data_IF_458130411748
#
_entry.id   IF_458130411748
#
_cell.length_a   1.000
_cell.length_b   1.000
_cell.length_c   1.000
_cell.angle_alpha   90.00
_cell.angle_beta   90.00
_cell.angle_gamma   90.00
#
_symmetry.space_group_name_H-M   'P 1'
#
loop_
_entity.id
_entity.type
_entity.pdbx_description
1 polymer ?
#
# COMPACT_ATOMS: atom_id res chain seq x y z
N UNK A 1 23.82 5.46 27.96
CA UNK A 1 23.02 6.25 26.80
C UNK A 1 23.03 4.98 25.60
N UNK A 2 22.43 4.11 25.24
CA UNK A 2 21.49 3.54 24.19
C UNK A 2 22.25 4.73 22.80
N UNK A 3 22.95 4.63 21.94
CA UNK A 3 23.07 5.61 21.19
C UNK A 3 21.98 5.24 20.14
N UNK A 4 21.08 6.62 20.21
CA UNK A 4 19.56 6.36 19.56
C UNK A 4 19.88 6.11 18.20
N UNK A 5 21.08 6.10 17.54
CA UNK A 5 21.36 5.40 16.43
C UNK A 5 22.22 4.28 16.55
N UNK A 6 22.13 3.09 16.36
CA UNK A 6 23.07 2.27 16.54
C UNK A 6 24.12 2.44 15.39
N UNK A 7 25.86 2.08 15.64
CA UNK A 7 26.74 2.20 14.63
C UNK A 7 26.08 1.69 13.17
N UNK A 8 26.65 1.99 12.14
CA UNK A 8 26.25 1.05 10.75
C UNK A 8 27.72 0.14 10.32
N UNK A 9 26.99 -1.27 11.20
CA UNK A 9 27.78 -2.55 10.57
C UNK A 9 27.05 -2.79 8.88
N UNK A 10 28.05 -2.88 8.08
CA UNK A 10 28.14 -3.29 7.05
C UNK A 10 27.83 -5.20 7.01
N UNK A 11 28.09 -5.65 7.80
CA UNK A 11 28.04 -6.87 7.53
C UNK A 11 26.63 -7.64 7.93
N UNK A 12 25.78 -6.72 9.00
CA UNK A 12 24.47 -6.61 9.47
C UNK A 12 23.55 -6.02 8.74
N UNK A 13 23.49 -5.03 7.81
CA UNK A 13 23.19 -4.29 7.47
C UNK A 13 22.68 -5.09 5.91
N UNK A 14 23.83 -5.27 5.25
CA UNK A 14 23.93 -5.15 3.72
C UNK A 14 24.12 -7.00 3.21
N UNK A 15 25.02 -7.70 4.24
CA UNK A 15 25.25 -9.27 4.18
C UNK A 15 24.05 -9.73 4.70
N UNK A 16 23.88 -10.29 5.85
CA UNK A 16 23.12 -10.82 6.88
C UNK A 16 21.81 -11.13 6.12
N UNK A 17 21.11 -10.12 5.60
CA UNK A 17 19.30 -10.35 5.48
C UNK A 17 19.62 -11.48 3.93
N UNK A 18 20.40 -11.34 3.47
CA UNK A 18 20.27 -12.28 1.94
C UNK A 18 21.33 -13.22 2.28
N UNK A 19 22.03 -13.52 3.06
CA UNK A 19 23.19 -14.62 3.39
C UNK A 19 22.18 -15.82 4.27
N UNK A 20 22.36 -15.24 5.79
CA UNK A 20 21.86 -15.71 6.43
C UNK A 20 20.42 -15.99 6.96
N UNK A 21 19.88 -14.61 6.75
CA UNK A 21 18.52 -14.61 6.83
C UNK A 21 17.51 -14.34 5.61
N UNK A 22 18.49 -15.09 4.71
CA UNK A 22 17.77 -14.94 3.04
C UNK A 22 15.84 -15.39 2.98
N UNK A 23 15.57 -16.64 3.67
CA UNK A 23 14.29 -17.21 3.43
C UNK A 23 12.91 -15.94 4.05
N UNK A 24 13.20 -15.35 5.75
CA UNK A 24 12.39 -15.10 6.52
C UNK A 24 12.77 -13.21 5.67
N UNK A 25 13.66 -12.70 5.16
CA UNK A 25 13.99 -11.37 4.22
C UNK A 25 13.32 -11.28 3.03
N UNK A 26 13.01 -12.52 2.66
CA UNK A 26 13.02 -12.79 1.26
C UNK A 26 11.48 -12.60 1.15
N UNK A 27 10.41 -12.89 2.16
CA UNK A 27 9.30 -12.94 2.49
C UNK A 27 8.91 -11.82 2.61
N UNK A 28 9.68 -11.12 3.98
CA UNK A 28 9.18 -9.55 3.84
C UNK A 28 8.95 -8.51 2.78
N UNK A 29 10.38 -8.91 2.10
CA UNK A 29 10.45 -7.50 1.02
C UNK A 29 9.57 -8.18 -0.19
N UNK A 30 8.91 -9.48 -0.25
CA UNK A 30 8.11 -9.77 -1.12
C UNK A 30 6.74 -9.45 -1.08
N UNK A 31 6.39 -9.41 0.59
CA UNK A 31 5.33 -9.04 0.72
C UNK A 31 4.74 -7.59 0.94
N UNK A 32 6.15 -6.71 1.37
CA UNK A 32 6.25 -5.49 1.17
C UNK A 32 5.90 -4.56 -0.26
N UNK A 33 6.58 -6.00 -1.61
CA UNK A 33 6.58 -5.55 -2.67
C UNK A 33 4.93 -5.70 -3.14
N UNK A 34 4.71 -6.88 -2.97
CA UNK A 34 3.26 -7.02 -3.85
C UNK A 34 1.84 -6.24 -2.56
N UNK A 35 2.39 -5.67 -1.33
CA UNK A 35 1.15 -4.10 -0.87
C UNK A 35 1.63 -2.98 -1.88
N UNK A 36 3.01 -2.26 -1.46
CA UNK A 36 3.07 -1.39 -2.17
C UNK A 36 2.84 -1.25 -4.05
N UNK A 37 2.97 -2.33 -4.40
CA UNK A 37 2.45 -2.82 -6.07
C UNK A 37 0.94 -2.56 -6.17
N UNK A 38 0.45 -3.62 -5.03
CA UNK A 38 -1.36 -3.32 -5.04
C UNK A 38 -1.75 -2.04 -4.67
N UNK A 39 -1.54 -1.36 -3.86
CA UNK A 39 -1.70 0.21 -3.51
C UNK A 39 -1.20 1.34 -4.20
N UNK A 40 -0.21 1.59 -4.59
CA UNK A 40 0.28 1.95 -5.40
C UNK A 40 -0.08 2.00 -7.01
N UNK A 41 -0.36 0.95 -7.33
CA UNK A 41 -1.19 0.83 -8.83
C UNK A 41 -2.36 1.87 -8.61
N UNK A 42 -3.60 1.08 -8.03
CA UNK A 42 -4.78 1.99 -7.62
C UNK A 42 -4.72 3.33 -7.25
N UNK A 43 -3.48 3.96 -6.44
CA UNK A 43 -3.20 5.13 -5.78
C UNK A 43 -2.79 5.84 -7.05
N UNK A 44 -2.02 5.52 -8.11
CA UNK A 44 -1.96 6.39 -9.16
C UNK A 44 -3.70 7.22 -10.12
N UNK A 45 -4.95 6.21 -10.16
CA UNK A 45 -5.81 6.34 -10.58
C UNK A 45 -6.83 7.30 -9.46
N UNK A 46 -6.18 7.30 -7.76
CA UNK A 46 -6.86 7.77 -6.81
C UNK A 46 -6.43 10.19 -7.04
N UNK A 47 -5.15 9.83 -7.58
CA UNK A 47 -4.57 10.96 -7.12
C UNK A 47 -5.10 11.98 -8.17
N UNK A 48 -4.86 11.24 -9.56
CA UNK A 48 -5.79 11.82 -10.70
C UNK A 48 -6.93 12.44 -10.42
N UNK A 49 -7.66 11.81 -9.90
CA UNK A 49 -9.22 11.77 -9.72
C UNK A 49 -9.57 12.65 -8.25
N UNK A 50 -8.24 13.11 -8.03
CA UNK A 50 -8.52 13.89 -6.74
C UNK A 50 -8.60 13.55 -5.00
N UNK A 51 -8.89 12.25 -5.05
CA UNK A 51 -9.65 11.17 -3.93
C UNK A 51 -8.24 10.18 -2.74
N UNK A 52 -7.21 11.16 -2.84
CA UNK A 52 -6.42 10.62 -1.98
C UNK A 52 -6.31 9.87 -0.67
N UNK A 53 -7.28 11.01 0.14
CA UNK A 53 -7.67 10.77 0.89
C UNK A 53 -8.78 9.76 1.56
N UNK A 54 -9.02 8.95 0.49
CA UNK A 54 -10.45 7.79 0.70
C UNK A 54 -9.63 6.53 0.69
N UNK A 55 -8.50 6.38 1.09
CA UNK A 55 -7.95 5.25 1.66
C UNK A 55 -7.34 5.06 3.41
N UNK A 56 -7.56 6.03 3.90
CA UNK A 56 -7.14 6.74 5.18
C UNK A 56 -8.64 6.69 5.58
N UNK A 57 -10.15 6.85 5.05
CA UNK A 57 -11.03 6.86 5.51
C UNK A 57 -11.50 4.92 5.83
N UNK A 58 -11.18 4.64 4.86
CA UNK A 58 -11.51 2.98 4.76
C UNK A 58 -10.42 1.83 5.46
N UNK A 59 -9.36 2.57 5.97
CA UNK A 59 -8.32 1.67 6.65
C UNK A 59 -9.32 2.06 8.34
N UNK A 60 -9.87 3.07 8.68
CA UNK A 60 -10.36 3.97 10.38
C UNK A 60 -11.68 2.95 10.35
N UNK A 61 -12.63 2.89 9.45
CA UNK A 61 -13.46 2.42 9.08
C UNK A 61 -13.56 0.84 9.49
N UNK A 62 -12.32 -0.13 9.27
CA UNK A 62 -11.67 -1.07 9.07
C UNK A 62 -12.29 -2.00 10.62
N UNK A 63 -12.11 -1.02 11.92
CA UNK A 63 -12.14 -1.39 12.99
C UNK A 63 -13.42 -1.91 13.59
N UNK A 64 -14.77 -0.60 13.01
CA UNK A 64 -15.96 -0.96 13.43
C UNK A 64 -16.47 -2.29 12.94
N UNK A 65 -16.04 -3.11 11.78
CA UNK A 65 -15.85 -4.19 11.32
C UNK A 65 -15.77 -5.54 11.79
N UNK A 66 -14.71 -5.12 12.18
CA UNK A 66 -13.80 -6.53 13.14
C UNK A 66 -14.49 -6.72 14.56
N UNK A 67 -14.59 -5.02 15.01
CA UNK A 67 -15.56 -4.95 16.50
C UNK A 67 -16.95 -6.56 16.32
N UNK A 68 -17.46 -6.04 15.29
CA UNK A 68 -19.03 -6.29 14.92
C UNK A 68 -19.00 -7.79 14.91
N UNK A 69 -18.00 -8.05 13.57
CA UNK A 69 -17.67 -9.99 13.65
C UNK A 69 -16.91 -10.41 14.55
N UNK A 70 -16.50 -9.59 15.49
CA UNK A 70 -15.79 -10.37 16.85
C UNK A 70 -17.15 -10.82 17.57
N UNK A 71 -17.87 -9.75 17.86
CA UNK A 71 -19.11 -10.22 18.72
C UNK A 71 -19.72 -10.82 18.08
N UNK A 72 -20.21 -11.31 17.04
CA UNK A 72 -20.84 -12.34 16.43
C UNK A 72 -19.81 -13.40 16.43
N UNK A 73 -19.36 -13.64 16.06
CA UNK A 73 -18.32 -14.60 15.58
C UNK A 73 -17.94 -15.63 17.41
N UNK A 74 -17.84 -14.80 18.11
CA UNK A 74 -17.16 -15.38 19.57
C UNK A 74 -15.53 -16.67 18.94
N UNK A 75 -15.22 -15.80 18.28
CA UNK A 75 -13.80 -16.53 17.89
C UNK A 75 -12.82 -15.78 16.74
N UNK A 76 -11.62 -16.01 17.01
CA UNK A 76 -10.52 -15.03 16.31
C UNK A 76 -10.60 -15.60 15.47
N UNK A 77 -11.33 -16.32 14.07
CA UNK A 77 -11.07 -17.26 13.04
C UNK A 77 -10.75 -15.49 11.99
N UNK A 78 -9.59 -15.94 11.01
CA UNK A 78 -9.36 -14.89 10.09
C UNK A 78 -10.38 -14.75 9.60
N UNK A 79 -10.96 -15.92 9.30
CA UNK A 79 -12.52 -15.76 7.71
C UNK A 79 -13.78 -14.86 8.22
N UNK A 80 -14.51 -14.84 9.52
CA UNK A 80 -15.31 -14.00 9.81
C UNK A 80 -14.50 -12.85 9.74
N UNK A 81 -13.48 -12.31 10.64
CA UNK A 81 -13.10 -11.12 11.07
C UNK A 81 -12.86 -10.01 9.60
N UNK A 82 -12.29 -10.92 8.48
CA UNK A 82 -12.11 -10.31 7.06
C UNK A 82 -12.95 -10.01 6.19
N UNK A 83 -14.35 -11.19 6.49
CA UNK A 83 -15.59 -10.88 6.21
C UNK A 83 -16.31 -9.24 6.73
N UNK A 84 -16.31 -8.91 8.09
CA UNK A 84 -16.90 -8.04 8.85
C UNK A 84 -16.09 -6.67 8.63
N UNK A 85 -14.55 -7.07 8.10
CA UNK A 85 -13.97 -5.89 7.56
C UNK A 85 -14.34 -5.70 6.21
N UNK A 86 -14.38 -6.32 5.19
CA UNK A 86 -14.99 -6.03 4.16
C UNK A 86 -16.28 -5.48 3.87
N UNK A 87 -17.26 -6.02 4.76
CA UNK A 87 -18.68 -4.99 4.81
C UNK A 87 -18.29 -3.74 5.03
N UNK A 88 -17.74 -3.62 6.53
CA UNK A 88 -17.82 -2.44 6.91
C UNK A 88 -16.96 -1.31 5.71
N UNK A 89 -16.12 -1.73 5.30
CA UNK A 89 -15.63 -1.04 3.98
C UNK A 89 -15.81 -0.50 3.18
N UNK A 90 -17.07 -1.52 2.31
CA UNK A 90 -18.21 -1.47 1.57
C UNK A 90 -19.00 -0.29 1.77
N UNK A 91 -19.68 -0.59 3.11
CA UNK A 91 -20.51 0.24 4.04
C UNK A 91 -20.26 1.37 4.40
N UNK A 92 -18.71 2.02 4.41
CA UNK A 92 -18.07 3.41 4.24
C UNK A 92 -17.91 3.73 3.07
N UNK A 93 -18.03 3.24 2.00
CA UNK A 93 -17.81 3.82 0.72
C UNK A 93 -19.49 4.56 0.28
N UNK A 94 -19.97 3.52 0.70
CA UNK A 94 -21.80 3.64 0.06
C UNK A 94 -22.29 5.17 1.24
N UNK A 95 -21.96 5.04 2.08
CA UNK A 95 -21.83 5.98 3.15
C UNK A 95 -21.41 7.91 2.52
N UNK A 96 -20.19 7.33 2.19
CA UNK A 96 -19.15 8.96 2.20
C UNK A 96 -20.27 9.10 0.80
N UNK A 97 -20.80 8.17 -0.07
CA UNK A 97 -21.57 8.74 -1.38
C UNK A 97 -23.02 9.22 -1.04
N UNK A 98 -23.25 8.83 -0.43
CA UNK A 98 -24.68 8.95 0.11
C UNK A 98 -24.62 10.33 0.83
N UNK A 99 -24.58 10.77 1.57
CA UNK A 99 -23.60 12.15 2.78
C UNK A 99 -23.40 13.02 1.08
N UNK A 100 -22.61 12.88 -0.06
CA UNK A 100 -22.07 13.75 -1.22
C UNK A 100 -23.35 13.98 -1.89
N UNK A 101 -24.36 12.69 -2.54
CA UNK A 101 -25.08 13.12 -3.22
C UNK A 101 -26.19 13.50 -2.34
N UNK A 102 -26.76 13.43 -0.91
CA UNK A 102 -27.67 14.12 -0.50
C UNK A 102 -27.46 15.56 0.24
N UNK A 103 -26.43 15.78 0.56
CA UNK A 103 -26.05 16.83 0.88
C UNK A 103 -24.87 17.93 -0.12
N UNK A 104 -24.96 19.31 0.36
CA UNK A 104 -23.67 20.07 -0.20
C UNK A 104 -22.74 20.23 0.32
N UNK A 105 -21.99 19.10 0.65
CA UNK A 105 -20.57 18.92 1.19
C UNK A 105 -19.84 18.39 0.08
N UNK A 106 -18.63 19.16 0.43
CA UNK A 106 -17.33 18.43 -0.40
C UNK A 106 -17.55 17.04 -0.42
N UNK A 107 -16.48 16.34 -1.18
CA UNK A 107 -16.25 15.77 -0.71
C UNK A 107 -15.06 15.12 0.15
N UNK A 108 -14.10 15.74 0.15
CA UNK A 108 -13.43 15.72 1.44
C UNK A 108 -14.13 15.68 2.45
N UNK A 109 -14.73 16.28 2.90
CA UNK A 109 -15.62 16.83 4.13
C UNK A 109 -16.54 15.83 4.59
N UNK A 110 -17.50 15.11 3.45
CA UNK A 110 -17.83 13.72 3.49
C UNK A 110 -17.27 12.95 3.96
N UNK A 111 -15.98 12.64 3.30
CA UNK A 111 -14.77 11.46 3.80
C UNK A 111 -14.95 11.88 5.42
N UNK A 112 -14.29 12.75 5.82
CA UNK A 112 -13.97 13.04 7.31
C UNK A 112 -15.04 12.87 8.60
N UNK A 113 -16.34 13.18 8.05
CA UNK A 113 -17.76 13.00 8.41
C UNK A 113 -17.79 11.49 9.05
N UNK A 114 -17.78 11.13 7.92
CA UNK A 114 -17.73 9.47 7.95
C UNK A 114 -17.04 8.54 8.71
N UNK A 115 -15.82 8.62 8.41
CA UNK A 115 -14.79 8.42 9.37
C UNK A 115 -14.49 8.36 10.41
N UNK A 116 -14.61 9.45 11.24
CA UNK A 116 -15.18 9.96 12.43
C UNK A 116 -15.80 9.52 13.37
N UNK A 117 -17.14 9.31 12.15
CA UNK A 117 -18.03 8.53 13.27
C UNK A 117 -18.12 7.33 13.08
N UNK A 118 -17.99 6.52 12.22
CA UNK A 118 -17.31 4.74 12.13
C UNK A 118 -16.51 4.58 13.22
N UNK A 119 -14.91 5.28 13.13
CA UNK A 119 -14.03 5.51 14.62
C UNK A 119 -14.74 4.95 15.90
N UNK A 120 -15.35 6.49 15.92
CA UNK A 120 -15.88 6.60 17.51
C UNK A 120 -16.79 5.33 17.57
N UNK A 121 -18.11 4.98 16.72
CA UNK A 121 -18.59 3.36 16.45
C UNK A 121 -17.87 2.37 17.33
N UNK A 122 -16.90 2.23 16.45
CA UNK A 122 -15.95 0.86 16.61
C UNK A 122 -15.05 0.70 18.35
N UNK A 123 -14.91 1.80 18.44
CA UNK A 123 -14.55 2.18 19.99
C UNK A 123 -15.69 1.79 20.86
N UNK A 124 -16.30 2.40 21.14
CA UNK A 124 -17.67 2.03 21.39
C UNK A 124 -17.85 0.95 21.61
N UNK A 125 -18.50 0.02 20.70
CA UNK A 125 -18.41 -1.23 20.56
C UNK A 125 -17.30 -1.80 21.54
N UNK A 126 -16.13 -1.64 20.94
CA UNK A 126 -15.24 -2.60 21.94
C UNK A 126 -15.09 -2.27 23.40
N UNK A 127 -15.46 -1.41 23.33
CA UNK A 127 -15.40 -1.03 24.84
C UNK A 127 -16.49 -1.17 26.02
N UNK A 128 -17.55 -1.73 25.18
CA UNK A 128 -18.88 -1.76 25.59
C UNK A 128 -18.80 -4.05 25.61
N UNK A 129 -18.15 -4.49 24.76
CA UNK A 129 -18.16 -5.29 24.36
C UNK A 129 -17.28 -6.74 26.03
N UNK A 130 -16.75 -6.21 26.91
CA UNK A 130 -16.03 -6.53 27.55
C UNK A 130 -15.78 -7.73 27.67
N UNK A 131 -14.31 -7.97 27.22
CA UNK A 131 -13.61 -9.50 27.66
C UNK A 131 -12.37 -9.32 28.48
N UNK A 132 -11.82 -9.20 29.22
CA UNK A 132 -11.03 -9.11 30.22
C UNK A 132 -9.45 -10.30 29.24
N UNK A 133 -10.02 -10.91 28.10
CA UNK A 133 -9.21 -11.90 27.42
C UNK A 133 -8.39 -11.39 26.16
N UNK A 134 -9.17 -10.24 25.34
CA UNK A 134 -8.67 -10.16 23.67
C UNK A 134 -8.21 -8.19 24.14
N UNK A 135 -7.52 -8.04 24.90
CA UNK A 135 -6.56 -6.88 23.96
C UNK A 135 -6.57 -6.67 22.26
N UNK A 136 -7.58 -5.89 22.04
CA UNK A 136 -7.24 -5.47 20.48
C UNK A 136 -6.49 -4.42 20.14
N UNK A 137 -5.01 -4.38 20.06
CA UNK A 137 -3.86 -3.84 20.80
C UNK A 137 -4.11 -3.13 18.98
N UNK A 138 -4.43 -1.77 19.86
CA UNK A 138 -4.48 -0.78 18.34
C UNK A 138 -3.28 -0.55 18.12
N UNK A 139 -1.93 -1.21 18.75
CA UNK A 139 -0.44 -0.63 18.46
C UNK A 139 -0.09 -1.80 17.17
N UNK A 140 -1.19 -3.26 17.55
CA UNK A 140 -0.63 -4.15 16.24
C UNK A 140 -1.02 -3.99 15.06
N UNK A 141 -2.78 -3.63 15.02
CA UNK A 141 -3.38 -3.08 13.98
C UNK A 141 -3.16 -1.53 13.44
N UNK A 142 -2.25 -0.93 13.81
CA UNK A 142 -1.76 0.24 13.63
C UNK A 142 -0.28 -0.19 12.60
N UNK A 143 0.61 -0.73 13.29
CA UNK A 143 1.74 -0.99 13.01
C UNK A 143 1.93 -1.86 11.89
N UNK A 144 1.03 -3.31 12.03
CA UNK A 144 1.05 -4.32 11.90
C UNK A 144 2.42 -4.82 11.95
N UNK A 145 2.52 -6.38 11.87
CA UNK A 145 3.68 -7.32 12.20
C UNK A 145 4.45 -8.20 10.94
N UNK A 146 4.67 -7.60 9.69
CA UNK A 146 5.00 -7.51 8.95
C UNK A 146 6.64 -8.71 9.08
N UNK A 147 7.33 -8.14 10.32
CA UNK A 147 8.03 -9.25 10.42
C UNK A 147 7.97 -10.37 10.81
N UNK A 148 6.72 -10.95 11.07
CA UNK A 148 6.10 -12.46 11.75
C UNK A 148 5.62 -13.33 10.30
N UNK A 149 5.49 -12.22 9.55
CA UNK A 149 5.31 -13.10 7.91
C UNK A 149 6.38 -14.21 7.59
N UNK A 150 7.53 -13.87 7.64
CA UNK A 150 8.14 -15.06 7.70
C UNK A 150 8.26 -16.11 8.97
N UNK A 151 7.99 -15.93 9.73
CA UNK A 151 7.69 -17.26 11.08
C UNK A 151 6.28 -17.99 10.39
N UNK A 152 5.19 -17.11 9.76
CA UNK A 152 4.26 -18.33 9.83
C UNK A 152 4.10 -19.03 8.26
N UNK A 153 5.21 -19.39 8.50
CA UNK A 153 5.57 -21.16 7.33
C UNK A 153 4.69 -21.73 7.58
N UNK A 154 4.00 -22.24 6.56
CA UNK A 154 3.28 -23.93 6.42
C UNK A 154 4.27 -25.04 6.30
N UNK A 155 4.84 -25.47 7.07
CA UNK A 155 5.56 -26.92 6.91
C UNK A 155 4.38 -27.91 6.93
N UNK A 156 4.86 -28.37 5.56
CA UNK A 156 4.25 -29.73 5.15
C UNK A 156 5.19 -30.94 4.75
N UNK A 157 5.32 -32.09 5.81
CA UNK A 157 5.52 -32.99 5.36
C UNK A 157 5.30 -33.70 4.29
N UNK A 158 6.05 -34.42 2.73
CA UNK A 158 5.78 -34.34 1.73
C UNK A 158 6.11 -35.90 1.95
N UNK A 159 5.00 -36.82 1.42
CA UNK A 159 5.09 -38.11 1.45
C UNK A 159 5.83 -38.14 0.07
N UNK A 160 6.99 -39.61 0.05
CA UNK A 160 8.24 -40.26 -0.73
C UNK A 160 7.49 -40.14 -2.24
N UNK A 161 6.39 -40.02 -2.49
CA UNK A 161 5.68 -40.25 -3.61
C UNK A 161 6.02 -38.81 -4.61
N UNK A 162 5.87 -38.07 -3.20
CA UNK A 162 5.21 -36.67 -3.67
C UNK A 162 6.65 -35.61 -4.05
N UNK A 163 8.09 -36.36 -3.06
CA UNK A 163 9.16 -36.01 -3.42
C UNK A 163 9.41 -35.90 -4.50
N UNK A 164 9.58 -36.89 -5.04
CA UNK A 164 10.07 -37.51 -6.58
C UNK A 164 9.48 -36.32 -7.36
N UNK A 165 8.41 -36.19 -7.54
CA UNK A 165 7.40 -34.86 -8.40
C UNK A 165 7.42 -33.53 -8.03
N UNK A 166 7.95 -33.20 -7.04
CA UNK A 166 8.44 -32.11 -6.53
C UNK A 166 9.87 -31.79 -6.76
N UNK A 167 10.49 -32.33 -6.54
CA UNK A 167 11.94 -32.23 -7.23
C UNK A 167 12.41 -32.35 -8.70
N UNK A 168 11.45 -32.18 -9.45
CA UNK A 168 11.40 -32.46 -10.69
C UNK A 168 11.16 -30.57 -11.14
N UNK A 169 10.48 -29.90 -10.13
CA UNK A 169 10.19 -28.95 -10.24
C UNK A 169 11.54 -27.96 -10.00
N UNK A 170 12.13 -27.20 -10.99
CA UNK A 170 13.01 -26.55 -10.28
C UNK A 170 12.66 -25.03 -9.70
N UNK A 171 11.85 -24.49 -9.54
CA UNK A 171 11.43 -23.82 -9.03
C UNK A 171 11.18 -23.78 -7.49
N UNK A 172 10.75 -25.35 -7.07
CA UNK A 172 10.60 -25.85 -5.78
C UNK A 172 11.46 -26.77 -5.16
N UNK A 173 12.59 -27.38 -5.79
CA UNK A 173 13.69 -27.60 -5.52
C UNK A 173 14.79 -26.73 -5.25
N UNK A 174 14.30 -25.61 -5.03
CA UNK A 174 15.21 -24.86 -3.89
C UNK A 174 15.76 -24.96 -2.15
N UNK A 175 16.53 -24.72 -2.14
CA UNK A 175 16.97 -24.73 -0.73
C UNK A 175 15.88 -23.83 0.00
N UNK A 176 15.22 -22.49 -0.95
CA UNK A 176 13.90 -21.80 -0.09
C UNK A 176 12.51 -22.48 0.58
N UNK A 177 12.34 -23.87 -0.83
CA UNK A 177 10.92 -24.27 -0.20
C UNK A 177 11.40 -25.59 0.18
N UNK A 178 12.03 -26.30 -0.25
CA UNK A 178 12.18 -27.53 0.06
C UNK A 178 13.79 -27.65 1.15
N UNK A 179 13.67 -28.34 2.06
CA UNK A 179 14.28 -28.85 3.21
C UNK A 179 14.17 -29.87 3.88
N UNK A 180 14.83 -31.08 3.43
CA UNK A 180 14.53 -32.17 3.51
C UNK A 180 13.83 -32.73 2.59
N UNK A 181 12.49 -33.15 3.75
CA UNK A 181 10.94 -34.07 3.26
C UNK A 181 9.98 -33.10 3.74
N UNK A 182 10.31 -31.46 3.87
CA UNK A 182 9.54 -30.48 4.21
C UNK A 182 9.73 -29.99 3.52
N UNK A 183 8.51 -29.38 2.65
CA UNK A 183 8.05 -28.71 2.00
C UNK A 183 7.56 -27.32 2.67
N UNK A 184 8.02 -25.98 2.53
CA UNK A 184 8.02 -24.84 3.53
C UNK A 184 6.83 -24.00 2.11
N UNK A 185 5.38 -24.35 2.29
CA UNK A 185 4.57 -23.62 1.98
C UNK A 185 4.67 -22.18 2.18
N UNK A 186 4.43 -20.99 0.99
CA UNK A 186 4.13 -19.61 1.46
C UNK A 186 3.72 -19.04 2.16
N UNK A 187 3.46 -18.30 3.43
CA UNK A 187 2.70 -17.83 4.48
C UNK A 187 1.27 -17.63 3.81
N UNK A 188 0.25 -17.68 4.75
CA UNK A 188 -1.07 -17.45 3.97
C UNK A 188 -1.12 -16.11 4.12
N UNK A 189 -0.93 -15.03 4.41
CA UNK A 189 -0.92 -14.22 4.22
C UNK A 189 -0.24 -13.00 2.52
N UNK A 190 1.02 -13.72 2.69
CA UNK A 190 1.68 -13.62 1.34
C UNK A 190 0.97 -13.96 -0.01
N UNK A 191 0.32 -15.41 0.24
CA UNK A 191 -0.68 -16.08 -1.01
C UNK A 191 -1.81 -14.94 -1.15
N UNK A 192 -2.49 -14.54 -0.01
CA UNK A 192 -3.66 -13.58 -0.29
C UNK A 192 -3.30 -11.92 -0.57
N UNK A 193 -1.82 -12.16 -0.64
CA UNK A 193 -1.91 -10.77 -0.83
C UNK A 193 -1.40 -10.61 -2.62
N UNK A 194 -0.69 -11.90 -2.47
CA UNK A 194 -0.31 -11.73 -4.59
C UNK A 194 -1.73 -12.14 -5.51
N UNK A 195 -2.79 -13.07 -4.45
CA UNK A 195 -3.92 -13.21 -4.94
C UNK A 195 -4.88 -11.54 -5.23
N UNK A 196 -4.78 -10.68 -4.42
CA UNK A 196 -5.40 -9.83 -4.61
C UNK A 196 -4.52 -8.93 -5.42
N UNK A 197 -3.23 -8.77 -5.13
CA UNK A 197 -2.14 -7.94 -6.46
C UNK A 197 -2.43 -8.19 -8.11
N UNK A 198 -2.39 -9.97 -7.94
CA UNK A 198 -2.90 -10.54 -9.04
C UNK A 198 -4.28 -10.06 -9.79
N UNK A 199 -4.96 -10.13 -9.12
CA UNK A 199 -6.59 -9.76 -9.22
C UNK A 199 -6.73 -8.47 -9.79
N UNK A 200 -6.55 -7.23 -8.80
CA UNK A 200 -6.04 -6.29 -9.11
C UNK A 200 -4.89 -5.59 -10.68
N UNK A 201 -4.01 -6.49 -10.42
CA UNK A 201 -3.52 -5.81 -12.00
C UNK A 201 -4.64 -6.08 -12.95
N UNK A 202 -4.52 -7.43 -12.98
CA UNK A 202 -5.67 -8.14 -13.97
C UNK A 202 -6.97 -6.92 -14.80
N UNK A 203 -7.48 -6.85 -13.54
CA UNK A 203 -8.36 -5.81 -13.58
C UNK A 203 -8.30 -4.37 -13.76
N UNK A 204 -7.38 -3.88 -13.59
CA UNK A 204 -6.45 -2.92 -14.17
C UNK A 204 -6.26 -2.92 -15.85
N UNK A 205 -5.67 -4.26 -15.98
CA UNK A 205 -5.15 -4.42 -17.37
C UNK A 205 -6.69 -4.65 -18.28
N UNK A 206 -7.85 -5.00 -17.90
CA UNK A 206 -8.84 -5.68 -18.91
C UNK A 206 -9.72 -4.22 -18.59
N UNK A 207 -9.68 -3.60 -17.76
CA UNK A 207 -10.38 -2.49 -17.45
C UNK A 207 -10.21 -0.56 -17.77
N UNK A 208 -8.77 -1.21 -18.22
CA UNK A 208 -7.26 0.54 -18.68
C UNK A 208 -8.20 1.09 -19.56
N UNK A 209 -8.95 1.02 -20.45
CA UNK A 209 -9.41 2.13 -21.28
C UNK A 209 -10.44 3.12 -20.34
N UNK A 210 -11.29 1.91 -19.80
CA UNK A 210 -12.39 2.48 -19.12
C UNK A 210 -12.18 3.13 -17.73
N UNK A 211 -10.73 2.80 -16.77
CA UNK A 211 -10.68 3.20 -15.79
C UNK A 211 -9.69 4.64 -16.51
N UNK A 212 -9.33 5.00 -17.39
CA UNK A 212 -8.53 6.13 -17.87
C UNK A 212 -9.56 6.89 -17.94
N UNK A 213 -10.23 6.56 -19.06
CA UNK A 213 -11.67 7.72 -19.60
C UNK A 213 -12.61 8.31 -18.29
N UNK A 214 -12.91 7.45 -17.51
CA UNK A 214 -13.16 8.41 -16.07
C UNK A 214 -12.65 8.65 -15.19
N UNK A 215 -11.42 9.06 -15.14
CA UNK A 215 -10.46 9.59 -14.22
C UNK A 215 -10.11 10.82 -14.84
N UNK A 216 -10.45 10.68 -16.21
CA UNK A 216 -9.72 12.51 -16.85
C UNK A 216 -10.93 12.94 -17.18
N UNK A 217 -12.16 12.25 -17.25
CA UNK A 217 -13.81 13.06 -17.46
C UNK A 217 -14.67 12.08 -17.62
N UNK A 218 -15.90 12.84 -16.80
CA UNK A 218 -16.67 12.10 -16.12
C UNK A 218 -17.66 12.05 -17.66
N UNK A 219 -17.89 13.19 -18.00
CA UNK A 219 -19.22 13.60 -19.29
C UNK A 219 -18.98 12.59 -20.12
N UNK A 220 -17.29 13.07 -20.63
CA UNK A 220 -16.84 11.99 -22.12
C UNK A 220 -17.06 10.39 -22.05
N UNK A 221 -16.77 10.20 -20.89
CA UNK A 221 -16.98 8.73 -20.85
C UNK A 221 -18.58 8.21 -20.90
N UNK A 222 -19.84 9.34 -20.46
CA UNK A 222 -20.95 8.89 -20.26
C UNK A 222 -21.35 9.52 -21.67
N UNK A 223 -20.97 10.26 -22.57
CA UNK A 223 -21.07 10.31 -23.95
C UNK A 223 -20.25 9.08 -24.96
N UNK A 224 -19.03 8.19 -24.34
CA UNK A 224 -18.69 7.03 -25.08
C UNK A 224 -19.52 5.81 -24.33
N UNK A 225 -20.64 6.08 -23.98
CA UNK A 225 -21.67 4.95 -23.03
C UNK A 225 -21.13 4.08 -22.04
N UNK A 226 -20.05 4.72 -21.10
CA UNK A 226 -19.08 4.29 -20.11
C UNK A 226 -20.32 4.59 -19.18
N UNK A 227 -20.50 3.87 -17.96
CA UNK A 227 -21.24 4.41 -16.83
C UNK A 227 -19.90 4.25 -15.73
N UNK A 228 -19.59 5.59 -15.80
CA UNK A 228 -18.80 6.68 -14.53
C UNK A 228 -18.93 6.10 -13.03
N UNK A 229 -20.22 5.86 -13.36
CA UNK A 229 -21.12 5.64 -11.90
C UNK A 229 -20.53 4.17 -11.31
N UNK A 230 -20.67 3.20 -12.07
CA UNK A 230 -19.88 2.00 -11.98
C UNK A 230 -18.98 1.66 -11.89
N UNK A 231 -17.63 2.67 -12.78
CA UNK A 231 -16.71 2.57 -12.64
C UNK A 231 -15.76 3.17 -11.13
N UNK A 232 -16.72 4.01 -11.02
CA UNK A 232 -16.77 5.05 -9.52
C UNK A 232 -16.18 3.90 -8.32
N UNK A 233 -17.70 2.86 -7.97
CA UNK A 233 -17.71 2.26 -7.27
C UNK A 233 -16.78 0.55 -7.62
N UNK A 234 -16.34 0.20 -8.71
CA UNK A 234 -15.61 -0.67 -8.89
C UNK A 234 -13.84 -0.72 -8.42
N UNK A 235 -13.82 0.60 -8.61
CA UNK A 235 -12.29 1.62 -8.11
C UNK A 235 -12.78 1.27 -6.89
N UNK A 236 -13.55 2.01 -6.03
CA UNK A 236 -13.62 1.87 -4.71
C UNK A 236 -13.57 0.78 -4.24
N UNK A 237 -14.62 -0.23 -4.39
CA UNK A 237 -14.65 -1.93 -4.23
C UNK A 237 -13.14 -2.61 -4.18
N UNK A 238 -12.18 -2.15 -5.67
CA UNK A 238 -10.70 -2.74 -5.81
C UNK A 238 -10.34 -2.23 -4.43
N UNK A 239 -10.16 -0.76 -4.24
CA UNK A 239 -9.83 -0.24 -3.30
C UNK A 239 -9.39 -0.73 -1.19
N UNK A 240 -11.26 -1.06 -1.50
CA UNK A 240 -11.73 -1.79 -0.36
C UNK A 240 -11.20 -3.54 0.40
N UNK A 241 -10.72 -3.71 -1.20
CA UNK A 241 -10.47 -5.36 -1.25
C UNK A 241 -9.10 -5.14 -0.65
N UNK A 242 -8.61 -4.09 -1.45
CA UNK A 242 -6.81 -4.22 -0.95
C UNK A 242 -6.64 -3.32 0.34
N UNK A 243 -7.24 -2.58 0.62
CA UNK A 243 -6.76 -2.39 1.92
C UNK A 243 -7.00 -3.69 3.42
N UNK A 244 -8.08 -4.19 3.16
CA UNK A 244 -8.52 -4.69 3.68
C UNK A 244 -7.82 -5.91 4.07
N UNK A 245 -7.18 -6.73 2.86
CA UNK A 245 -6.57 -7.78 3.02
C UNK A 245 -4.43 -7.85 3.15
N UNK A 246 -4.59 -6.11 3.32
CA UNK A 246 -3.34 -5.37 3.66
C UNK A 246 -3.19 -5.39 4.85
N UNK A 247 -4.26 -5.21 5.64
CA UNK A 247 -4.16 -4.01 6.90
C UNK A 247 -4.36 -5.58 8.09
N UNK A 248 -4.71 -6.98 7.59
CA UNK A 248 -4.56 -8.51 8.35
C UNK A 248 -2.84 -8.41 8.82
N UNK A 249 -2.32 -8.11 7.53
CA UNK A 249 -1.08 -8.86 7.79
C UNK A 249 0.04 -7.96 7.98
N UNK A 250 -0.11 -5.96 7.50
CA UNK A 250 0.65 -5.04 7.94
C UNK A 250 0.72 -3.60 8.49
N UNK A 251 -0.67 -3.67 8.22
CA UNK A 251 -1.39 -2.71 9.11
C UNK A 251 -1.33 -1.35 8.83
N UNK A 252 -2.07 -0.35 9.24
CA UNK A 252 -2.70 0.53 8.63
C UNK A 252 -2.03 2.14 7.87
N UNK A 253 -0.88 2.10 8.87
CA UNK A 253 0.31 3.26 8.30
C UNK A 253 0.85 2.62 7.18
N UNK A 254 1.37 1.56 7.07
CA UNK A 254 2.19 1.39 5.37
C UNK A 254 0.95 1.15 4.34
N UNK A 255 -0.17 0.57 4.46
CA UNK A 255 -1.28 0.75 3.87
C UNK A 255 -1.54 2.08 3.56
N UNK A 256 -1.54 2.79 4.11
CA UNK A 256 -2.54 4.73 3.63
C UNK A 256 -0.77 5.14 3.08
N UNK A 257 0.52 5.00 3.76
CA UNK A 257 1.05 5.50 2.79
C UNK A 257 1.69 5.19 1.07
N UNK A 258 1.73 3.96 1.31
CA UNK A 258 1.89 3.36 0.06
C UNK A 258 1.18 3.71 -0.97
N UNK A 259 -0.56 3.71 -0.68
CA UNK A 259 -1.40 3.87 -1.32
C UNK A 259 -0.95 5.26 -2.16
N UNK A 260 -0.48 6.32 -1.93
CA UNK A 260 -0.42 7.93 -2.16
C UNK A 260 1.18 7.57 -2.07
N UNK A 261 2.26 7.67 -1.86
CA UNK A 261 3.86 7.72 -1.78
C UNK A 261 4.09 7.23 -3.80
N UNK A 262 4.06 6.10 -4.02
CA UNK A 262 4.59 5.55 -5.23
C UNK A 262 3.84 6.28 -6.39
N UNK A 263 2.86 6.74 -6.30
CA UNK A 263 1.82 7.49 -7.33
C UNK A 263 2.11 8.88 -7.53
N UNK A 264 2.29 9.13 -6.23
CA UNK A 264 3.03 10.44 -6.01
C UNK A 264 4.24 10.50 -6.85
N UNK A 265 4.84 9.96 -6.04
CA UNK A 265 6.61 9.90 -6.94
C UNK A 265 6.43 9.99 -8.17
N UNK A 266 5.82 8.77 -8.97
CA UNK A 266 5.85 8.65 -10.71
C UNK A 266 5.14 10.01 -11.46
N UNK A 267 3.95 10.40 -10.30
CA UNK A 267 3.20 11.67 -11.21
C UNK A 267 4.26 13.07 -10.87
N UNK A 268 5.74 12.60 -10.28
CA UNK A 268 5.84 13.99 -10.64
C UNK A 268 7.36 13.81 -11.57
N UNK A 269 7.77 12.35 -11.94
CA UNK A 269 8.35 12.20 -13.14
C UNK A 269 7.73 11.94 -14.69
N UNK A 270 7.07 11.59 -14.79
CA UNK A 270 6.31 11.25 -16.03
C UNK A 270 4.54 11.57 -15.86
N UNK A 271 4.66 12.43 -17.07
CA UNK A 271 2.72 12.69 -17.75
C UNK A 271 2.39 11.85 -18.04
N UNK A 272 2.34 10.93 -18.45
CA UNK A 272 1.52 9.49 -18.94
C UNK A 272 1.52 8.30 -18.13
N UNK A 273 0.35 8.03 -18.11
CA UNK A 273 -0.70 7.00 -17.41
C UNK A 273 0.42 5.29 -17.58
N UNK A 274 0.70 5.34 -18.58
CA UNK A 274 1.55 3.41 -18.44
C UNK A 274 2.90 3.59 -18.03
N UNK A 275 3.51 4.59 -18.16
CA UNK A 275 5.02 4.48 -17.84
C UNK A 275 5.04 5.14 -15.91
N UNK A 276 3.60 5.65 -15.76
CA UNK A 276 3.66 6.03 -13.95
C UNK A 276 3.36 4.58 -13.75
N UNK A 277 2.68 3.60 -14.37
CA UNK A 277 2.66 2.19 -13.29
C UNK A 277 4.40 1.47 -13.36
N UNK A 278 4.74 1.93 -14.23
CA UNK A 278 6.34 1.16 -14.48
C UNK A 278 7.07 1.85 -13.37
N UNK A 279 6.88 2.60 -13.59
CA UNK A 279 7.75 4.24 -11.97
C UNK A 279 7.27 3.45 -10.86
N UNK A 280 5.81 3.50 -10.59
CA UNK A 280 5.22 2.90 -9.34
C UNK A 280 5.55 1.48 -8.79
N UNK A 281 6.05 0.92 -9.92
CA UNK A 281 6.32 -1.12 -9.57
C UNK A 281 7.75 -0.73 -9.04
N UNK A 282 8.45 -0.20 -9.53
CA UNK A 282 9.70 0.29 -9.46
C UNK A 282 9.98 1.05 -8.01
N UNK A 283 9.37 1.82 -7.52
CA UNK A 283 9.23 2.95 -6.33
C UNK A 283 9.15 1.48 -5.23
N UNK A 284 7.77 0.76 -5.79
CA UNK A 284 7.59 -0.81 -4.97
C UNK A 284 8.27 -1.39 -4.14
N UNK A 285 9.61 -1.83 -5.38
CA UNK A 285 10.60 -2.40 -5.11
C UNK A 285 11.34 -2.22 -4.46
N UNK A 286 11.65 -1.18 -4.98
CA UNK A 286 13.15 -0.06 -3.99
C UNK A 286 12.25 0.66 -2.70
N UNK A 287 11.45 0.77 -2.23
CA UNK A 287 10.74 1.15 -1.18
C UNK A 287 10.51 -0.27 -0.32
N UNK A 288 10.70 -1.40 -0.59
CA UNK A 288 10.21 -2.63 -0.42
C UNK A 288 12.05 -3.41 0.28
N UNK A 289 12.84 -3.16 -0.77
CA UNK A 289 14.14 -3.65 -0.19
C UNK A 289 15.10 -2.54 0.81
N UNK A 290 14.99 -1.31 -0.06
CA UNK A 290 15.50 -0.39 1.13
C UNK A 290 15.09 -0.18 2.20
N UNK A 291 13.29 -0.71 2.60
CA UNK A 291 13.40 -0.89 4.21
C UNK A 291 13.27 -1.33 4.65
N UNK A 292 13.53 -3.23 3.99
CA UNK A 292 14.37 -3.93 4.98
C UNK A 292 15.77 -3.57 5.47
N UNK A 293 16.40 -3.07 4.26
CA UNK A 293 17.55 -2.33 4.97
C UNK A 293 18.08 -1.30 5.98
N UNK A 294 17.03 -0.43 5.87
CA UNK A 294 16.70 0.90 7.08
C UNK A 294 16.59 0.17 8.18
N UNK A 295 15.25 -0.77 8.43
CA UNK A 295 14.64 -1.53 9.70
C UNK A 295 16.03 -2.32 10.26
N UNK A 296 17.04 -2.99 9.63
CA UNK A 296 17.83 -3.74 10.18
C UNK A 296 19.10 -2.88 10.72
N UNK A 297 19.46 -1.89 10.02
CA UNK A 297 20.05 -0.66 10.48
C UNK A 297 19.51 0.05 11.74
N UNK A 298 18.34 0.87 11.94
CA UNK A 298 17.75 1.15 12.89
C UNK A 298 17.01 0.43 14.03
N UNK A 299 17.11 -0.84 14.11
CA UNK A 299 16.41 -2.08 14.59
C UNK A 299 14.96 -1.16 15.11
N UNK A 300 14.04 -0.98 13.71
CA UNK A 300 12.73 -0.33 14.21
C UNK A 300 11.56 -1.11 13.48
N UNK A 301 10.73 -0.86 13.12
CA UNK A 301 9.71 -1.90 12.47
C UNK A 301 9.57 -1.69 11.02
N UNK A 302 9.57 -2.54 10.27
CA UNK A 302 9.72 -3.01 8.90
C UNK A 302 8.81 -1.77 8.12
N UNK A 303 7.61 -2.17 8.48
CA UNK A 303 6.23 -1.20 8.18
C UNK A 303 7.17 0.31 7.88
N UNK A 304 7.18 0.66 9.15
CA UNK A 304 7.80 2.08 9.37
C UNK A 304 8.70 2.50 8.36
N UNK A 305 9.98 1.77 8.42
CA UNK A 305 11.10 2.00 7.49
C UNK A 305 11.02 1.54 6.25
N UNK A 306 9.76 0.63 5.63
CA UNK A 306 9.91 0.79 4.25
C UNK A 306 9.01 2.41 3.83
N UNK A 307 8.21 2.72 4.60
CA UNK A 307 7.23 4.26 4.82
C UNK A 307 8.43 5.48 4.21
N UNK A 308 9.37 4.99 5.42
CA UNK A 308 10.74 6.09 5.36
C UNK A 308 11.40 5.85 4.02
N UNK A 309 11.48 4.94 3.56
CA UNK A 309 12.53 4.89 2.10
C UNK A 309 11.66 5.20 1.13
N UNK A 310 10.23 4.83 0.89
CA UNK A 310 9.44 5.15 0.06
C UNK A 310 9.53 7.04 -0.06
N UNK A 311 9.29 7.53 1.23
CA UNK A 311 9.40 8.96 1.38
C UNK A 311 10.67 9.79 1.12
N UNK A 312 11.81 9.40 1.15
CA UNK A 312 13.43 9.06 0.67
C UNK A 312 13.11 9.13 -0.63
N UNK A 313 12.73 8.12 -1.39
CA UNK A 313 12.50 8.22 -2.74
C UNK A 313 11.37 9.50 -3.31
N UNK A 314 10.41 9.45 -2.59
CA UNK A 314 9.35 10.67 -3.39
C UNK A 314 10.29 12.24 -3.17
N UNK A 315 11.04 12.39 -1.95
CA UNK A 315 11.58 13.72 -2.00
C UNK A 315 13.04 13.67 -2.78
N UNK A 316 13.75 12.73 -2.80
CA UNK A 316 14.97 12.18 -4.46
C UNK A 316 13.85 12.85 -5.35
N UNK A 317 12.89 12.02 -5.98
CA UNK A 317 12.09 12.30 -7.09
C UNK A 317 11.69 13.78 -7.44
N UNK A 318 11.18 14.27 -6.36
CA UNK A 318 10.39 15.64 -6.40
C UNK A 318 11.86 16.74 -6.26
N UNK A 319 12.87 16.58 -5.91
CA UNK A 319 14.08 17.71 -6.03
C UNK A 319 14.30 17.36 -7.27
N UNK A 320 14.41 15.92 -7.94
CA UNK A 320 14.90 15.77 -9.79
C UNK A 320 13.97 15.92 -10.44
N UNK A 321 12.63 16.15 -10.08
CA UNK A 321 11.67 16.50 -11.26
C UNK A 321 11.73 17.32 -12.07
N UNK A 322 11.36 17.54 -13.15
CA UNK A 322 11.58 17.84 -14.23
C UNK A 322 10.78 18.91 -15.21
N UNK A 323 9.76 18.82 -14.58
CA UNK A 323 8.21 20.32 -13.92
C UNK A 323 8.38 20.80 -13.41
N UNK A 324 8.71 20.35 -11.75
CA UNK A 324 8.19 21.52 -10.85
C UNK A 324 9.42 21.35 -9.59
N UNK A 325 10.32 20.64 -10.04
CA UNK A 325 11.49 20.32 -9.10
C UNK A 325 12.24 21.74 -8.51
N UNK A 326 12.30 22.05 -7.55
CA UNK A 326 13.35 22.80 -6.70
C UNK A 326 14.69 23.49 -7.39
N UNK A 327 15.41 21.83 -8.33
CA UNK A 327 16.50 22.52 -8.86
C UNK A 327 16.59 23.36 -10.07
N UNK A 328 14.98 22.79 -10.97
CA UNK A 328 15.07 23.73 -12.20
C UNK A 328 14.14 25.12 -11.71
N UNK A 329 13.54 25.38 -10.94
CA UNK A 329 13.20 26.83 -10.56
C UNK A 329 14.18 27.92 -10.19
N UNK A 330 15.39 26.90 -9.64
CA UNK A 330 16.98 27.49 -9.25
C UNK A 330 17.50 27.86 -10.35
N UNK A 331 17.94 27.11 -11.48
CA UNK A 331 18.35 27.18 -12.35
C UNK A 331 18.17 27.98 -13.38
N UNK A 332 16.51 28.10 -13.42
CA UNK A 332 15.48 28.84 -14.32
C UNK A 332 15.34 30.42 -13.90
N UNK A 333 15.63 30.76 -13.01
CA UNK A 333 15.66 31.88 -12.13
C UNK A 333 17.25 32.63 -12.65
N UNK A 334 17.98 31.95 -12.97
CA UNK A 334 19.37 32.60 -13.35
C UNK A 334 19.36 32.78 -14.65
N UNK A 335 18.57 32.12 -16.07
CA UNK A 335 18.50 32.69 -17.41
C UNK A 335 17.30 33.54 -17.29
N UNK A 336 16.13 33.77 -16.64
CA UNK A 336 15.72 35.15 -16.33
C UNK A 336 16.65 36.18 -16.06
N UNK A 337 17.55 36.63 -14.81
CA UNK A 337 18.36 37.46 -14.41
C UNK A 337 19.26 37.66 -15.58
N UNK A 338 19.68 36.95 -16.69
CA UNK A 338 20.36 36.96 -17.96
C UNK A 338 19.80 38.19 -18.92
N UNK A 339 18.80 37.64 -19.34
CA UNK A 339 17.96 38.34 -20.54
C UNK A 339 17.20 39.38 -19.81
N UNK A 340 16.81 39.76 -18.34
CA UNK A 340 16.62 41.22 -17.71
C UNK A 340 17.96 42.03 -18.31
N UNK A 341 19.08 41.60 -17.92
CA UNK A 341 20.27 42.65 -17.49
C UNK A 341 20.75 42.90 -19.12
N UNK A 342 20.49 42.12 -20.00
CA UNK A 342 20.91 42.55 -22.28
C UNK A 342 19.61 43.35 -22.27
N UNK A 343 18.56 42.99 -21.78
CA UNK A 343 16.76 44.44 -22.22
C UNK A 343 17.62 45.67 -21.50
N UNK A 344 17.85 45.56 -20.52
CA UNK A 344 18.28 46.74 -19.59
C UNK A 344 19.52 47.60 -19.66
N UNK A 345 20.14 46.74 -20.74
CA UNK A 345 21.59 47.83 -21.82
C UNK A 345 20.96 48.19 -22.84
N UNK A 346 20.10 47.54 -23.68
CA UNK A 346 19.65 47.97 -24.59
C UNK A 346 18.53 49.43 -24.87
N UNK A 347 18.08 49.76 -23.52
CA UNK A 347 17.37 50.30 -23.46
C UNK A 347 17.83 51.70 -22.45
N UNK A 348 19.06 52.07 -22.04
CA UNK A 348 19.86 52.77 -22.23
C UNK A 348 21.10 53.42 -23.24
N UNK A 349 21.39 52.91 -24.16
CA UNK A 349 22.38 53.38 -24.84
C UNK A 349 21.45 54.21 -26.50
#
# INVERSE_FOLDING_TARGET
MSEFIPAFDWTRVMVEPWTVNLPITLWIALMGFLITAACGLIGNYLILRRMALVGDAISHSVLPGLAIAFLFSHSLKTVPMFIGALVAGIVTTLLIELIHKKTRVKQDAAIGITFSSLFAIGVIIISFGQTDAVHLDAECVLYGEIAFVGFELVQTELSPDALSVVEKIPVLNSELFLSGNMLTIAPPSVIRMAIVTSVTLLLILIFYKELLVTSFDSGLSSSLGINSTVMHYALMGMLSVIIVSAFEAVGAILVIAMLILPGATASLLVHRLPPMFVLTLVHALLSAVGGVHLATWLDCSHAAAMVVAGSILFLAAWVFSPSQGLLQRWFGRKLEGFDQAEGNCLTKG
#
